data_IF_805270612043
#
_entry.id   IF_805270612043
#
_cell.length_a   1.000
_cell.length_b   1.000
_cell.length_c   1.000
_cell.angle_alpha   90.00
_cell.angle_beta   90.00
_cell.angle_gamma   90.00
#
_symmetry.space_group_name_H-M   'P 1'
#
loop_
_entity.id
_entity.type
_entity.pdbx_description
1 polymer ?
#
# COMPACT_ATOMS: atom_id res chain seq x y z
N UNK A 1 5.34 -7.56 -9.56
CA UNK A 1 6.38 -6.51 -8.83
C UNK A 1 6.20 -6.61 -7.81
N UNK A 2 6.72 -6.92 -7.27
CA UNK A 2 7.51 -7.66 -5.94
C UNK A 2 6.46 -6.59 -4.91
N UNK A 3 5.56 -7.17 -3.97
CA UNK A 3 5.31 -6.10 -2.69
C UNK A 3 5.46 -6.20 -1.62
N UNK A 4 6.43 -7.06 -1.64
CA UNK A 4 7.50 -7.52 -0.42
C UNK A 4 8.37 -5.82 -0.17
N UNK A 5 7.74 -5.26 1.29
CA UNK A 5 8.17 -3.85 1.57
C UNK A 5 9.94 -4.45 1.90
N UNK A 6 10.70 -3.62 1.19
CA UNK A 6 12.08 -3.27 1.56
C UNK A 6 12.45 -2.58 2.19
N UNK A 7 11.56 -2.08 3.26
CA UNK A 7 11.65 -0.88 3.98
C UNK A 7 12.08 -1.00 5.48
N UNK A 8 13.56 -0.66 5.85
CA UNK A 8 13.81 -0.52 7.34
C UNK A 8 13.09 0.25 7.98
N UNK A 9 12.71 1.37 7.56
CA UNK A 9 11.87 2.61 8.04
C UNK A 9 10.56 2.37 7.42
N UNK A 10 9.20 1.41 6.81
CA UNK A 10 8.07 1.60 6.60
C UNK A 10 7.45 2.15 7.08
N UNK A 11 7.77 1.81 8.92
CA UNK A 11 6.68 1.87 9.84
C UNK A 11 6.80 3.78 10.60
N UNK A 12 8.14 4.01 10.21
CA UNK A 12 7.79 5.55 10.58
C UNK A 12 8.13 6.43 9.48
N UNK A 13 7.92 6.25 7.86
CA UNK A 13 7.35 6.98 6.55
C UNK A 13 5.57 7.05 6.87
N UNK A 14 5.13 5.25 7.24
CA UNK A 14 3.78 5.62 7.58
C UNK A 14 3.16 6.46 8.58
N UNK A 15 3.78 6.12 9.94
CA UNK A 15 3.85 7.76 10.64
C UNK A 15 3.69 8.82 10.61
N UNK A 16 4.65 9.56 9.83
CA UNK A 16 5.09 10.48 9.28
C UNK A 16 4.02 11.06 8.52
N UNK A 17 3.31 9.94 7.80
CA UNK A 17 2.36 10.44 6.38
C UNK A 17 1.26 10.83 7.34
N UNK A 18 0.70 9.95 8.19
CA UNK A 18 -0.80 9.73 9.07
C UNK A 18 -0.56 11.57 10.50
N UNK A 19 0.52 11.61 10.66
CA UNK A 19 0.87 12.90 11.43
C UNK A 19 0.71 13.64 10.36
N UNK A 20 1.49 13.90 9.32
CA UNK A 20 0.75 14.86 8.38
C UNK A 20 -0.42 15.23 7.91
N UNK A 21 -1.64 14.34 8.10
CA UNK A 21 -2.54 14.17 7.79
C UNK A 21 -3.50 14.51 8.74
N UNK A 22 -3.24 14.50 10.05
CA UNK A 22 -4.09 15.05 11.21
C UNK A 22 -4.58 16.46 11.62
N UNK A 23 -5.44 16.53 11.02
CA UNK A 23 -6.29 17.67 11.15
C UNK A 23 -6.45 18.37 9.83
N UNK A 24 -6.18 17.39 8.83
CA UNK A 24 -6.75 18.07 7.68
C UNK A 24 -8.12 17.29 7.39
N UNK A 25 -8.51 17.88 6.72
CA UNK A 25 -9.91 17.82 5.78
C UNK A 25 -9.57 17.04 4.76
N UNK A 26 -10.75 15.98 4.02
CA UNK A 26 -11.06 15.25 3.47
C UNK A 26 -10.44 15.88 2.11
N UNK A 27 -10.30 17.00 1.63
CA UNK A 27 -9.91 17.85 0.43
C UNK A 27 -8.40 18.21 0.51
N UNK A 28 -8.35 18.54 1.73
CA UNK A 28 -6.77 19.26 2.37
C UNK A 28 -5.92 17.62 1.90
N UNK A 29 -6.32 16.53 2.47
CA UNK A 29 -5.66 15.81 2.55
C UNK A 29 -5.47 15.10 1.37
N UNK A 30 -6.39 14.81 0.50
CA UNK A 30 -6.38 15.12 -1.32
C UNK A 30 -5.27 15.61 -1.78
N UNK A 31 -5.31 16.88 -1.45
CA UNK A 31 -4.49 18.15 -2.14
C UNK A 31 -3.12 18.00 -1.45
N UNK A 32 -3.08 17.57 -0.31
CA UNK A 32 -1.47 17.05 0.34
C UNK A 32 -0.63 15.75 -0.05
N UNK A 33 -1.68 14.61 -0.57
CA UNK A 33 -1.41 13.52 -1.37
C UNK A 33 -0.92 14.01 -3.10
N UNK A 34 -1.58 14.85 -3.69
CA UNK A 34 -1.64 15.12 -5.19
C UNK A 34 -0.11 16.22 -5.02
N UNK A 35 0.29 16.89 -4.29
CA UNK A 35 1.51 17.79 -4.00
C UNK A 35 2.68 16.86 -3.54
N UNK A 36 2.26 15.53 -2.74
CA UNK A 36 3.89 15.02 -2.22
C UNK A 36 3.45 13.77 -3.52
N UNK A 37 3.16 13.90 -4.64
CA UNK A 37 3.38 12.63 -5.32
C UNK A 37 4.01 13.42 -6.34
N UNK A 38 3.50 14.69 -7.03
CA UNK A 38 4.50 16.00 -7.37
C UNK A 38 5.91 15.51 -7.00
N UNK A 39 6.04 16.39 -5.76
CA UNK A 39 7.37 16.02 -5.17
C UNK A 39 8.16 15.21 -5.34
N UNK A 40 7.51 13.78 -5.31
CA UNK A 40 8.17 12.07 -5.23
C UNK A 40 8.63 12.30 -6.82
N UNK A 41 7.37 12.82 -7.85
CA UNK A 41 7.87 12.60 -9.13
C UNK A 41 8.73 13.25 -9.43
N UNK A 42 9.28 14.55 -9.40
CA UNK A 42 10.43 15.35 -9.32
C UNK A 42 11.43 14.88 -8.85
N UNK A 43 11.60 14.21 -7.48
CA UNK A 43 13.00 13.68 -7.45
C UNK A 43 13.49 12.20 -8.07
N UNK A 44 12.11 11.63 -8.68
CA UNK A 44 12.88 10.30 -9.28
C UNK A 44 13.63 11.33 -10.80
N UNK A 45 12.74 11.81 -11.32
CA UNK A 45 13.30 12.78 -12.55
C UNK A 45 12.89 11.84 -13.87
N UNK A 46 12.86 10.34 -13.91
CA UNK A 46 12.35 9.46 -14.49
C UNK A 46 11.03 8.97 -15.19
N UNK A 47 10.50 9.93 -16.18
CA UNK A 47 9.21 9.33 -16.77
C UNK A 47 8.57 8.27 -16.85
N UNK A 48 9.45 7.16 -17.44
CA UNK A 48 9.58 5.54 -18.00
C UNK A 48 9.22 4.65 -16.37
N UNK A 49 9.96 4.98 -15.47
CA UNK A 49 9.87 4.97 -14.01
C UNK A 49 8.37 4.86 -13.35
N UNK A 50 8.01 6.67 -13.79
CA UNK A 50 6.50 7.53 -13.33
C UNK A 50 5.24 6.54 -13.77
N UNK A 51 5.65 6.04 -15.59
CA UNK A 51 4.64 5.50 -16.24
C UNK A 51 4.31 4.23 -15.28
N UNK A 52 5.35 3.46 -15.13
CA UNK A 52 5.22 2.23 -14.24
C UNK A 52 4.44 2.21 -13.37
N UNK A 53 5.30 3.05 -12.77
CA UNK A 53 4.25 3.40 -11.12
C UNK A 53 2.74 3.75 -11.65
N UNK A 54 2.02 4.77 -12.11
CA UNK A 54 0.38 5.04 -12.58
C UNK A 54 0.01 3.35 -13.22
N UNK A 55 1.09 2.64 -13.76
CA UNK A 55 0.44 1.45 -14.45
C UNK A 55 -0.03 0.06 -13.39
N UNK A 56 0.76 0.63 -12.29
CA UNK A 56 1.00 -0.46 -11.25
C UNK A 56 0.02 -0.29 -10.18
N UNK A 57 -0.01 1.49 -10.03
CA UNK A 57 -1.38 1.38 -9.02
C UNK A 57 -2.64 1.26 -9.54
N UNK A 58 -2.94 1.75 -10.74
CA UNK A 58 -4.13 1.25 -11.44
C UNK A 58 -4.60 -0.51 -11.71
N UNK A 59 -3.37 -0.90 -11.76
CA UNK A 59 -3.61 -2.65 -11.25
C UNK A 59 -4.12 -2.93 -9.54
N UNK A 60 -5.07 -3.41 -9.06
CA UNK A 60 -5.34 -3.16 -7.84
C UNK A 60 -4.59 -4.60 -7.06
N UNK A 61 -3.80 -3.78 -5.76
CA UNK A 61 -3.05 -4.71 -5.58
C UNK A 61 -4.31 -6.27 -4.68
N UNK A 62 -4.38 -7.46 -5.37
CA UNK A 62 -5.04 -8.50 -4.89
C UNK A 62 -4.94 -8.24 -3.33
N UNK A 63 -5.59 -8.08 -2.26
CA UNK A 63 -5.57 -8.03 -1.01
C UNK A 63 -6.10 -9.35 -0.54
N UNK A 64 -5.58 -10.31 -1.53
CA UNK A 64 -6.32 -11.94 -1.10
C UNK A 64 -5.10 -12.46 -1.29
N UNK A 65 -3.94 -11.87 -0.97
CA UNK A 65 -2.57 -13.04 -0.98
C UNK A 65 -2.06 -12.99 0.67
N UNK A 66 -2.73 -12.58 1.46
CA UNK A 66 -2.84 -12.93 2.90
C UNK A 66 -3.51 -14.40 3.36
N UNK A 67 -3.21 -15.55 3.36
CA UNK A 67 -3.42 -17.01 3.82
C UNK A 67 -4.65 -17.05 4.94
N UNK A 68 -5.62 -17.76 5.41
CA UNK A 68 -5.97 -18.45 6.13
C UNK A 68 -5.45 -19.63 6.37
N UNK A 69 -4.20 -19.73 7.17
CA UNK A 69 -3.83 -21.64 7.47
C UNK A 69 -5.11 -21.96 8.45
N UNK A 70 -5.88 -22.85 8.17
CA UNK A 70 -6.09 -23.78 9.38
C UNK A 70 -8.14 -24.07 9.20
N UNK A 71 -8.36 -24.15 8.02
CA UNK A 71 -9.91 -24.54 8.02
C UNK A 71 -10.28 -25.70 6.96
N UNK A 72 -8.86 -26.81 7.35
CA UNK A 72 -9.80 -27.97 6.51
C UNK A 72 -9.08 -29.68 7.22
N UNK A 73 -9.64 -29.25 8.31
CA UNK A 73 -8.99 -30.36 9.65
C UNK A 73 -10.22 -30.97 10.92
N UNK A 74 -11.49 -30.43 11.00
CA UNK A 74 -12.36 -30.38 11.75
C UNK A 74 -13.99 -30.32 11.26
N UNK A 75 -14.69 -31.28 10.78
CA UNK A 75 -15.60 -31.86 11.67
C UNK A 75 -16.48 -32.54 10.21
N UNK A 76 -15.94 -33.99 10.35
CA UNK A 76 -16.59 -35.21 10.23
C UNK A 76 -16.11 -36.58 10.50
N UNK A 77 -15.52 -36.34 11.59
CA UNK A 77 -15.45 -38.21 11.51
C UNK A 77 -16.15 -38.36 13.21
N UNK A 78 -17.22 -38.93 13.43
CA UNK A 78 -17.32 -39.37 15.16
C UNK A 78 -17.21 -41.24 14.15
N UNK A 79 -16.19 -41.75 14.53
CA UNK A 79 -16.47 -43.44 14.39
C UNK A 79 -17.68 -44.14 15.05
N UNK A 80 -18.31 -44.62 14.97
CA UNK A 80 -19.41 -45.67 15.08
C UNK A 80 -19.81 -46.68 14.33
#
# INVERSE_FOLDING_TARGET
METSLNFQDADAFYENLLDAHQGLSREQSEAFNARLILLMANQIGNTALLVKCITAASEKPDLQAGGRPGQLDQLDRPVG
#
